data_IF_541088548506
#
_entry.id   IF_541088548506
#
_cell.length_a   1.000
_cell.length_b   1.000
_cell.length_c   1.000
_cell.angle_alpha   90.00
_cell.angle_beta   90.00
_cell.angle_gamma   90.00
#
_symmetry.space_group_name_H-M   'P 1'
#
loop_
_entity.id
_entity.type
_entity.pdbx_description
1 polymer ?
#
# COMPACT_ATOMS: atom_id res chain seq x y z
N UNK A 1 40.30 -6.84 18.69
CA UNK A 1 40.03 -5.75 18.25
C UNK A 1 39.62 -5.70 16.42
N UNK A 2 39.25 -6.58 16.09
CA UNK A 2 38.50 -6.39 14.79
C UNK A 2 37.16 -5.63 13.91
N UNK A 3 37.53 -4.53 13.32
CA UNK A 3 36.87 -3.61 12.73
C UNK A 3 36.47 -4.64 11.52
N UNK A 4 34.69 -4.58 11.63
CA UNK A 4 33.99 -4.73 11.20
C UNK A 4 34.00 -4.43 9.66
N UNK A 5 34.56 -4.96 8.47
CA UNK A 5 34.59 -4.68 6.78
C UNK A 5 33.33 -4.26 6.44
N UNK A 6 33.29 -3.04 6.49
CA UNK A 6 31.59 -2.35 5.71
C UNK A 6 31.34 -2.93 4.34
N UNK A 7 30.62 -2.97 4.04
CA UNK A 7 29.94 -4.04 2.84
C UNK A 7 29.62 -3.22 1.40
N UNK A 8 30.62 -1.64 1.73
CA UNK A 8 30.77 -0.80 0.72
C UNK A 8 31.31 -1.31 -0.45
N UNK A 9 31.92 -2.49 -0.21
CA UNK A 9 33.06 -2.91 -1.69
C UNK A 9 32.19 -4.24 -2.24
N UNK A 10 31.31 -4.57 -1.88
CA UNK A 10 29.91 -5.28 -3.01
C UNK A 10 29.41 -4.60 -4.29
N UNK A 11 29.12 -3.44 -4.11
CA UNK A 11 28.18 -2.67 -5.03
C UNK A 11 29.42 -1.89 -5.91
N UNK A 12 30.69 -1.97 -5.92
CA UNK A 12 31.89 -0.98 -6.90
C UNK A 12 32.02 -2.15 -7.90
N UNK A 13 31.50 -3.13 -8.02
CA UNK A 13 32.12 -3.55 -9.37
C UNK A 13 31.17 -3.81 -10.55
N UNK A 14 29.97 -3.41 -10.56
CA UNK A 14 29.30 -3.42 -11.53
C UNK A 14 29.11 -2.34 -12.70
N UNK A 15 30.00 -1.25 -12.44
CA UNK A 15 30.08 -0.06 -13.10
C UNK A 15 31.38 0.45 -14.20
N UNK A 16 32.28 -0.76 -14.43
CA UNK A 16 33.30 -0.34 -15.26
C UNK A 16 33.27 -1.56 -16.33
N UNK A 17 32.78 -0.86 -17.36
CA UNK A 17 33.10 -2.05 -19.13
C UNK A 17 33.00 -0.52 -20.03
N UNK A 18 33.48 0.64 -19.58
CA UNK A 18 33.91 1.04 -20.73
C UNK A 18 34.91 2.37 -20.85
N UNK A 19 35.75 1.71 -22.08
CA UNK A 19 37.27 2.40 -22.46
C UNK A 19 38.46 1.77 -21.67
N UNK A 20 39.45 1.05 -22.30
CA UNK A 20 40.73 0.67 -22.85
C UNK A 20 40.58 -0.86 -24.09
N UNK A 21 40.98 0.52 -25.22
CA UNK A 21 41.62 0.23 -26.41
C UNK A 21 43.01 0.22 -26.29
N UNK A 22 43.64 -0.86 -26.67
CA UNK A 22 45.07 -0.86 -26.72
C UNK A 22 45.92 -1.46 -25.55
N UNK A 23 46.26 -2.52 -25.28
CA UNK A 23 47.43 -3.19 -25.83
C UNK A 23 47.62 -4.65 -25.54
N UNK A 24 47.94 -5.55 -26.53
CA UNK A 24 48.96 -6.73 -26.26
C UNK A 24 48.05 -8.32 -25.79
N UNK A 25 48.06 -8.97 -26.81
CA UNK A 25 47.57 -10.31 -26.94
C UNK A 25 48.21 -10.88 -25.45
N UNK A 26 47.61 -11.22 -24.52
CA UNK A 26 47.20 -13.01 -23.89
C UNK A 26 45.73 -12.87 -23.92
N UNK A 27 45.58 -14.10 -24.46
CA UNK A 27 43.97 -14.46 -24.25
C UNK A 27 43.66 -15.06 -22.91
N UNK A 28 42.83 -13.89 -21.97
CA UNK A 28 41.79 -14.61 -21.21
C UNK A 28 40.60 -14.23 -21.41
N UNK A 29 40.03 -14.69 -21.93
CA UNK A 29 38.75 -14.74 -22.28
C UNK A 29 37.77 -14.53 -21.36
N UNK A 30 37.46 -13.17 -21.02
CA UNK A 30 36.67 -12.84 -19.42
C UNK A 30 35.05 -12.53 -20.08
N UNK A 31 34.84 -14.28 -19.72
CA UNK A 31 33.75 -14.94 -19.95
C UNK A 31 32.50 -13.28 -19.25
N UNK A 32 31.63 -12.82 -20.55
CA UNK A 32 30.66 -11.73 -19.53
C UNK A 32 29.91 -12.51 -18.75
N UNK A 33 30.16 -11.91 -17.30
CA UNK A 33 29.74 -11.50 -16.24
C UNK A 33 28.30 -11.79 -16.46
N UNK A 34 27.89 -12.86 -16.70
CA UNK A 34 26.16 -13.62 -16.46
C UNK A 34 25.16 -12.78 -15.96
N UNK A 35 24.90 -12.14 -16.69
CA UNK A 35 23.22 -10.80 -16.47
C UNK A 35 23.09 -11.93 -14.99
N UNK A 36 22.74 -11.43 -14.41
CA UNK A 36 21.75 -12.52 -12.69
C UNK A 36 20.40 -12.83 -13.53
N UNK A 37 19.92 -13.77 -13.74
CA UNK A 37 18.37 -13.57 -14.08
C UNK A 37 17.60 -12.67 -13.38
N UNK A 38 16.65 -12.14 -13.63
CA UNK A 38 15.80 -11.43 -12.65
C UNK A 38 14.85 -12.54 -11.99
N UNK A 39 14.17 -11.80 -10.87
CA UNK A 39 13.13 -13.18 -10.03
C UNK A 39 11.94 -12.38 -11.13
N UNK A 40 10.57 -13.50 -11.12
CA UNK A 40 9.76 -13.00 -11.14
C UNK A 40 8.45 -13.11 -10.40
N UNK A 41 8.37 -11.89 -9.81
CA UNK A 41 6.83 -12.33 -9.42
C UNK A 41 5.74 -12.55 -9.94
N UNK A 42 5.44 -13.74 -9.67
CA UNK A 42 4.42 -14.20 -10.88
C UNK A 42 2.59 -14.15 -9.85
N UNK A 43 1.82 -13.46 -11.01
CA UNK A 43 0.66 -13.90 -10.43
C UNK A 43 -0.41 -15.10 -9.89
N UNK A 44 -0.50 -14.76 -8.27
CA UNK A 44 -0.98 -16.28 -7.96
C UNK A 44 -2.12 -16.52 -8.48
N UNK A 45 -3.49 -15.44 -8.91
CA UNK A 45 -4.48 -15.96 -9.86
C UNK A 45 -4.13 -17.11 -10.70
N UNK A 46 -3.08 -17.38 -11.25
CA UNK A 46 -3.02 -18.44 -12.01
C UNK A 46 -2.09 -19.37 -11.72
N UNK A 47 -2.22 -20.16 -10.41
CA UNK A 47 -1.14 -20.76 -9.79
C UNK A 47 -2.37 -21.71 -9.15
N UNK A 48 -1.81 -22.73 -9.02
CA UNK A 48 -2.71 -24.24 -8.14
C UNK A 48 -2.12 -24.54 -6.64
N UNK A 49 -2.38 -24.90 -5.87
CA UNK A 49 -1.80 -25.59 -4.62
C UNK A 49 -0.61 -26.57 -4.98
N UNK A 50 -0.22 -27.38 -6.44
CA UNK A 50 1.10 -27.77 -6.59
C UNK A 50 1.96 -26.85 -7.40
N UNK A 51 1.50 -25.55 -7.78
CA UNK A 51 2.65 -24.88 -8.23
C UNK A 51 4.10 -25.18 -7.61
N UNK A 52 4.90 -24.75 -8.42
CA UNK A 52 6.35 -24.61 -7.72
C UNK A 52 6.90 -23.80 -6.97
N UNK A 53 6.14 -22.86 -7.02
CA UNK A 53 6.07 -21.15 -6.31
C UNK A 53 5.33 -21.09 -4.85
N UNK A 54 3.89 -21.86 -5.13
CA UNK A 54 3.40 -22.20 -3.85
C UNK A 54 3.96 -23.56 -3.17
N UNK A 55 4.11 -24.27 -3.81
CA UNK A 55 5.14 -25.55 -2.87
C UNK A 55 6.06 -24.92 -2.38
N UNK A 56 7.01 -24.15 -2.73
CA UNK A 56 8.20 -23.57 -2.31
C UNK A 56 7.47 -22.58 -1.01
N UNK A 57 6.69 -21.59 -1.00
CA UNK A 57 6.53 -21.00 -0.32
C UNK A 57 5.72 -20.98 1.29
N UNK A 58 5.00 -22.76 0.79
CA UNK A 58 4.69 -23.61 1.92
C UNK A 58 5.68 -23.79 2.61
N UNK A 59 6.77 -24.86 2.15
CA UNK A 59 8.11 -24.80 2.89
C UNK A 59 8.85 -23.95 3.39
N UNK A 60 8.89 -22.81 2.89
CA UNK A 60 9.49 -21.79 3.81
C UNK A 60 8.72 -21.10 4.79
N UNK A 61 7.34 -21.15 4.88
CA UNK A 61 6.40 -20.30 5.97
C UNK A 61 6.62 -21.61 7.07
N UNK A 62 6.95 -23.22 6.57
CA UNK A 62 6.81 -24.06 8.04
C UNK A 62 8.01 -24.29 8.68
N UNK A 63 8.91 -24.17 7.08
CA UNK A 63 10.24 -23.98 8.01
C UNK A 63 10.59 -22.91 9.22
N UNK A 64 10.32 -21.84 8.41
CA UNK A 64 10.26 -20.56 9.49
C UNK A 64 9.54 -20.81 10.72
N UNK A 65 8.64 -21.16 10.96
CA UNK A 65 7.64 -21.53 11.81
C UNK A 65 8.04 -22.23 13.07
N UNK A 66 9.26 -23.18 12.20
CA UNK A 66 9.90 -24.42 13.70
C UNK A 66 11.05 -23.78 13.81
N UNK A 67 11.43 -22.32 13.90
CA UNK A 67 12.42 -21.72 14.03
C UNK A 67 12.26 -20.78 15.76
N UNK A 68 13.23 -20.76 16.55
CA UNK A 68 12.74 -19.82 17.71
C UNK A 68 12.27 -18.51 17.73
N UNK A 69 11.27 -18.02 18.30
CA UNK A 69 11.20 -16.62 18.23
C UNK A 69 12.17 -15.43 18.27
N UNK A 70 13.34 -15.86 18.68
CA UNK A 70 14.43 -14.81 18.68
C UNK A 70 15.10 -15.07 17.44
N UNK A 71 15.13 -15.75 16.55
CA UNK A 71 15.90 -16.43 15.33
C UNK A 71 15.50 -15.26 14.25
N UNK A 72 16.13 -14.37 13.86
CA UNK A 72 15.55 -13.20 13.04
C UNK A 72 15.01 -13.53 11.75
N UNK A 73 15.32 -15.01 11.41
CA UNK A 73 14.63 -16.17 10.44
C UNK A 73 13.01 -16.44 10.42
N UNK A 74 12.89 -16.49 11.95
CA UNK A 74 12.00 -17.07 12.17
C UNK A 74 10.36 -16.37 11.85
N UNK A 75 9.09 -17.18 11.12
CA UNK A 75 8.32 -16.34 11.32
C UNK A 75 7.45 -15.13 12.02
N UNK A 76 8.22 -15.94 13.22
CA UNK A 76 7.37 -14.84 14.66
C UNK A 76 7.73 -13.71 14.55
N UNK A 77 9.46 -13.64 14.22
CA UNK A 77 10.48 -12.45 14.43
C UNK A 77 10.51 -11.14 13.14
N UNK A 78 10.23 -12.36 12.13
CA UNK A 78 9.44 -11.35 10.42
C UNK A 78 8.40 -10.37 10.74
N UNK A 79 7.35 -11.11 11.32
CA UNK A 79 5.84 -10.46 11.61
C UNK A 79 6.17 -9.80 12.37
N UNK A 80 7.25 -9.73 13.44
CA UNK A 80 7.11 -8.55 14.78
C UNK A 80 8.07 -7.58 14.08
N UNK A 81 8.55 -7.54 13.11
CA UNK A 81 9.23 -6.12 12.33
C UNK A 81 8.20 -5.47 11.84
N UNK A 82 7.01 -5.94 11.41
CA UNK A 82 6.16 -5.17 10.92
C UNK A 82 5.12 -4.70 12.01
N UNK A 83 4.86 -5.87 12.91
CA UNK A 83 4.21 -5.53 13.91
C UNK A 83 3.99 -6.40 15.51
N UNK A 84 4.31 -6.25 16.31
CA UNK A 84 3.35 -7.05 17.51
C UNK A 84 2.89 -6.09 18.95
N UNK A 85 2.72 -7.15 19.76
CA UNK A 85 2.41 -6.95 21.24
C UNK A 85 2.93 -7.35 22.12
N UNK A 86 3.80 -8.35 21.30
CA UNK A 86 4.05 -9.16 22.00
C UNK A 86 5.46 -9.59 22.19
N UNK A 87 6.38 -9.63 23.64
CA UNK A 87 7.44 -10.00 23.58
C UNK A 87 8.01 -9.12 24.60
N UNK A 88 9.87 -8.89 24.26
CA UNK A 88 10.59 -8.04 24.91
C UNK A 88 10.40 -6.97 23.37
N UNK A 89 10.82 -5.34 23.86
CA UNK A 89 11.01 -4.77 22.53
C UNK A 89 12.73 -4.81 21.71
N UNK A 90 12.67 -4.86 20.45
CA UNK A 90 13.71 -5.56 19.65
C UNK A 90 13.57 -4.00 18.98
N UNK A 91 14.78 -4.11 18.20
CA UNK A 91 14.76 -2.46 17.52
C UNK A 91 14.38 -2.20 15.95
N UNK A 92 14.80 -3.78 15.97
CA UNK A 92 13.85 -3.72 14.53
C UNK A 92 12.38 -3.88 14.44
N UNK A 93 11.60 -4.48 15.44
CA UNK A 93 9.99 -4.69 15.75
C UNK A 93 9.14 -3.22 15.90
N UNK A 94 7.67 -3.32 15.09
CA UNK A 94 6.92 -2.15 15.33
C UNK A 94 7.60 -0.79 14.36
N UNK A 95 8.25 -1.40 13.24
CA UNK A 95 9.22 -0.40 12.36
C UNK A 95 8.33 -0.09 11.17
N UNK A 96 7.29 -0.81 11.15
CA UNK A 96 6.46 -0.44 9.95
C UNK A 96 6.04 0.77 9.64
N UNK A 97 5.42 1.17 8.26
CA UNK A 97 5.44 2.58 8.37
C UNK A 97 3.78 2.73 7.73
N UNK A 98 2.89 3.14 7.86
CA UNK A 98 1.56 3.43 7.84
C UNK A 98 1.13 5.45 7.99
N UNK A 99 0.03 6.15 7.43
CA UNK A 99 -0.28 7.32 7.43
C UNK A 99 0.59 7.91 6.98
N UNK A 100 1.97 7.86 6.08
CA UNK A 100 3.23 8.44 6.33
C UNK A 100 3.48 8.31 4.73
N UNK A 101 4.67 9.25 3.97
CA UNK A 101 5.19 8.94 2.86
C UNK A 101 6.15 7.73 2.10
N UNK A 102 6.31 7.16 4.12
CA UNK A 102 7.32 6.08 3.96
C UNK A 102 7.18 4.57 3.45
N UNK A 103 5.24 5.04 3.50
CA UNK A 103 4.58 3.92 3.31
C UNK A 103 5.18 2.79 2.40
N UNK A 104 4.92 3.44 0.88
CA UNK A 104 5.75 1.96 -0.36
C UNK A 104 7.28 1.59 -0.08
N UNK A 105 8.25 2.78 0.25
CA UNK A 105 9.46 2.52 0.23
C UNK A 105 9.90 1.46 1.40
N UNK A 106 9.12 1.41 2.36
CA UNK A 106 9.63 0.85 3.93
C UNK A 106 8.89 -0.89 3.67
N UNK A 107 7.80 -0.89 2.77
CA UNK A 107 6.83 -2.29 2.54
C UNK A 107 7.77 -2.38 1.75
N UNK A 108 8.51 -1.99 0.94
CA UNK A 108 9.16 -2.63 -0.77
C UNK A 108 10.36 -3.43 0.12
N UNK A 109 10.78 -2.84 0.80
CA UNK A 109 12.54 -2.99 1.35
C UNK A 109 12.09 -4.53 2.20
N UNK A 110 11.02 -4.76 3.11
CA UNK A 110 10.54 -5.52 4.29
C UNK A 110 10.49 -6.86 2.94
N UNK A 111 9.77 -6.48 1.80
CA UNK A 111 9.52 -7.56 0.97
C UNK A 111 10.53 -8.10 0.38
N UNK A 112 11.44 -7.32 0.35
CA UNK A 112 12.79 -8.07 -0.58
C UNK A 112 13.85 -8.71 0.52
N UNK A 113 13.88 -8.05 1.78
CA UNK A 113 14.52 -8.86 2.69
C UNK A 113 13.62 -10.50 2.98
N UNK A 114 12.44 -10.49 3.47
CA UNK A 114 11.61 -11.61 3.76
C UNK A 114 11.66 -12.34 2.32
N UNK A 115 11.77 -12.03 1.54
CA UNK A 115 11.84 -13.15 0.29
C UNK A 115 13.07 -13.60 -0.07
N UNK A 116 14.40 -13.43 0.42
CA UNK A 116 15.36 -14.06 0.61
C UNK A 116 15.70 -14.63 1.56
N UNK A 117 15.02 -14.24 2.75
CA UNK A 117 14.82 -15.50 3.79
C UNK A 117 14.14 -16.51 3.50
N UNK A 118 12.77 -16.55 2.59
CA UNK A 118 11.81 -17.17 1.94
C UNK A 118 12.89 -18.18 1.35
N UNK A 119 13.19 -17.97 0.36
CA UNK A 119 14.49 -18.36 -0.38
C UNK A 119 15.38 -19.51 -0.10
N UNK A 120 15.79 -19.32 1.10
CA UNK A 120 16.73 -19.72 1.99
C UNK A 120 16.23 -21.26 2.80
N UNK A 121 14.92 -20.81 3.14
CA UNK A 121 14.26 -21.51 3.79
C UNK A 121 13.35 -22.58 2.88
N UNK A 122 12.94 -22.43 2.44
CA UNK A 122 12.46 -23.36 1.18
C UNK A 122 13.56 -23.83 0.35
N UNK A 123 14.69 -23.94 0.71
CA UNK A 123 16.33 -24.02 -0.57
C UNK A 123 15.51 -24.25 -1.47
N UNK A 124 15.12 -23.20 -2.11
CA UNK A 124 15.01 -22.99 -3.52
C UNK A 124 15.57 -21.52 -3.60
N UNK A 125 16.74 -21.48 -4.74
CA UNK A 125 17.15 -19.84 -5.11
C UNK A 125 16.51 -19.40 -5.93
N UNK A 126 15.68 -20.23 -6.38
CA UNK A 126 14.79 -19.41 -7.79
C UNK A 126 13.59 -19.04 -7.38
N UNK A 127 13.03 -19.04 -5.82
CA UNK A 127 12.08 -18.89 -5.31
C UNK A 127 11.88 -17.45 -5.51
N UNK A 128 10.46 -16.82 -5.90
CA UNK A 128 10.56 -15.37 -5.74
C UNK A 128 8.60 -14.98 -5.22
N UNK A 129 8.08 -14.02 -4.36
CA UNK A 129 7.18 -14.40 -3.81
C UNK A 129 6.36 -13.93 -4.95
N UNK A 130 4.59 -14.47 -4.92
CA UNK A 130 3.75 -14.21 -5.75
C UNK A 130 3.01 -13.01 -5.28
N UNK A 131 2.03 -12.34 -6.55
CA UNK A 131 1.46 -11.14 -6.26
C UNK A 131 -0.04 -11.66 -6.05
N UNK A 132 -0.88 -11.37 -4.82
CA UNK A 132 -2.42 -11.12 -5.25
C UNK A 132 -3.08 -10.42 -5.88
N UNK A 133 -3.39 -10.08 -7.11
CA UNK A 133 -4.08 -9.67 -8.09
C UNK A 133 -5.40 -9.68 -7.83
N UNK A 134 -5.70 -9.03 -6.71
CA UNK A 134 -7.39 -8.33 -6.06
C UNK A 134 -8.20 -7.43 -7.58
N UNK A 135 -7.26 -6.69 -7.95
CA UNK A 135 -8.05 -5.85 -8.42
C UNK A 135 -8.47 -6.50 -10.13
N UNK A 136 -8.24 -7.91 -10.39
CA UNK A 136 -8.94 -8.41 -11.49
C UNK A 136 -9.81 -8.78 -11.04
N UNK A 137 -10.91 -8.99 -11.56
CA UNK A 137 -12.50 -9.71 -10.79
C UNK A 137 -12.93 -10.79 -10.30
N UNK A 138 -11.47 -12.01 -11.11
CA UNK A 138 -11.77 -12.87 -11.08
C UNK A 138 -11.07 -13.55 -9.80
N UNK A 139 -10.40 -12.45 -9.14
CA UNK A 139 -9.09 -12.95 -8.21
C UNK A 139 -9.86 -11.78 -6.85
N UNK A 140 -10.63 -11.70 -6.72
CA UNK A 140 -11.31 -11.34 -5.66
C UNK A 140 -11.44 -12.02 -4.26
N UNK A 141 -11.77 -13.31 -4.60
CA UNK A 141 -11.51 -14.47 -3.64
C UNK A 141 -10.20 -14.61 -3.12
N UNK A 142 -10.27 -14.80 -1.60
CA UNK A 142 -8.97 -15.40 -1.15
C UNK A 142 -8.42 -16.73 -1.87
N UNK A 143 -7.12 -16.45 -2.66
CA UNK A 143 -6.32 -17.88 -3.14
C UNK A 143 -6.74 -19.04 -2.73
N UNK A 144 -7.33 -20.17 -3.63
CA UNK A 144 -7.77 -21.36 -3.15
C UNK A 144 -6.50 -22.23 -1.91
N UNK A 145 -5.25 -22.06 -2.50
CA UNK A 145 -4.13 -22.65 -1.50
C UNK A 145 -3.97 -21.77 -0.51
N UNK A 146 -4.71 -20.64 0.16
CA UNK A 146 -4.35 -20.04 0.91
C UNK A 146 -5.81 -20.39 2.55
N UNK A 147 -6.63 -21.27 1.58
CA UNK A 147 -8.01 -21.77 2.08
C UNK A 147 -7.96 -23.27 2.86
N UNK A 148 -7.13 -24.06 2.43
CA UNK A 148 -6.77 -25.38 2.79
C UNK A 148 -6.32 -25.44 4.36
N UNK A 149 -7.01 -25.92 5.56
CA UNK A 149 -6.81 -26.31 6.46
C UNK A 149 -5.67 -26.82 7.19
N UNK A 150 -5.06 -27.63 6.12
CA UNK A 150 -3.52 -28.41 6.26
C UNK A 150 -2.72 -27.92 5.32
N UNK A 151 -2.74 -26.63 4.94
CA UNK A 151 -2.06 -25.75 4.47
C UNK A 151 -0.97 -25.18 5.19
N UNK A 152 0.29 -24.60 5.42
CA UNK A 152 1.03 -23.84 6.11
C UNK A 152 -0.02 -22.62 5.97
N UNK A 153 0.07 -22.34 4.55
CA UNK A 153 -0.79 -20.83 4.42
C UNK A 153 -2.07 -20.75 4.80
N UNK A 154 -3.04 -21.39 5.73
CA UNK A 154 -4.10 -21.11 6.43
C UNK A 154 -3.93 -20.54 7.63
N UNK A 155 -5.10 -19.04 7.70
CA UNK A 155 -4.83 -18.93 9.41
C UNK A 155 -6.95 -18.57 9.56
N UNK A 156 -7.08 -19.58 10.56
CA UNK A 156 -8.21 -19.35 10.85
C UNK A 156 -9.00 -18.49 11.28
N UNK A 157 -7.96 -17.48 11.82
CA UNK A 157 -8.53 -16.56 12.36
C UNK A 157 -9.15 -14.97 11.36
N UNK A 158 -8.95 -15.29 10.26
CA UNK A 158 -9.43 -14.60 9.01
C UNK A 158 -10.86 -14.42 8.95
N UNK A 159 -11.45 -13.48 8.27
CA UNK A 159 -13.32 -13.65 8.27
C UNK A 159 -13.48 -15.22 7.68
N UNK A 160 -14.52 -15.73 8.36
CA UNK A 160 -14.94 -17.59 8.00
C UNK A 160 -15.32 -17.17 6.24
N UNK A 161 -16.15 -16.47 6.28
CA UNK A 161 -16.36 -16.75 4.43
C UNK A 161 -15.45 -16.05 3.60
N UNK A 162 -14.21 -15.42 3.71
CA UNK A 162 -12.99 -15.37 3.12
C UNK A 162 -12.50 -17.24 2.94
N UNK A 163 -12.15 -17.63 4.16
CA UNK A 163 -11.55 -18.55 4.29
C UNK A 163 -12.30 -20.21 3.35
N UNK A 164 -13.75 -19.83 3.82
CA UNK A 164 -14.81 -20.73 2.92
C UNK A 164 -14.88 -20.63 1.23
N UNK A 165 -14.02 -19.63 0.67
CA UNK A 165 -14.21 -18.86 -0.36
C UNK A 165 -15.99 -18.60 -1.06
N UNK A 166 -16.82 -18.47 -0.05
CA UNK A 166 -17.87 -17.86 -0.44
C UNK A 166 -17.47 -16.05 -0.33
N UNK A 167 -16.87 -15.91 0.52
CA UNK A 167 -16.42 -14.55 0.42
C UNK A 167 -15.71 -13.91 -0.49
N UNK A 168 -15.72 -12.54 -0.91
CA UNK A 168 -15.02 -12.04 -1.95
C UNK A 168 -14.81 -10.57 -1.59
N UNK A 169 -13.76 -9.84 -1.94
CA UNK A 169 -13.72 -8.38 -1.96
C UNK A 169 -14.35 -7.62 -2.99
N UNK A 170 -15.58 -6.90 -2.52
CA UNK A 170 -16.15 -5.97 -3.88
C UNK A 170 -15.38 -5.23 -4.27
N UNK A 171 -15.71 -4.55 -5.73
CA UNK A 171 -15.63 -4.12 -6.57
C UNK A 171 -14.96 -2.27 -6.00
N UNK A 172 -15.49 -1.55 -5.15
CA UNK A 172 -15.12 -0.68 -4.59
C UNK A 172 -13.71 -1.01 -3.51
N UNK A 173 -13.32 -2.21 -2.87
CA UNK A 173 -12.77 -2.52 -1.96
C UNK A 173 -11.36 -2.11 -2.54
N UNK A 174 -11.31 -2.73 -4.00
CA UNK A 174 -9.77 -2.69 -4.68
C UNK A 174 -9.64 -1.57 -5.75
N UNK A 175 -10.64 -0.28 -5.69
CA UNK A 175 -10.37 0.31 -6.74
C UNK A 175 -9.12 1.31 -6.62
N UNK A 176 -8.08 1.46 -7.36
CA UNK A 176 -6.54 2.74 -7.24
C UNK A 176 -7.28 3.78 -7.94
N UNK A 177 -7.73 3.47 -8.43
CA UNK A 177 -8.25 4.36 -9.99
C UNK A 177 -8.19 6.09 -8.81
N UNK A 178 -8.22 6.59 -8.00
CA UNK A 178 -8.17 7.84 -6.90
C UNK A 178 -6.50 8.19 -6.47
N UNK A 179 -5.91 6.90 -6.12
CA UNK A 179 -4.49 7.06 -6.05
C UNK A 179 -3.69 6.85 -7.04
N UNK A 180 -4.12 6.56 -8.67
CA UNK A 180 -3.54 6.56 -9.85
C UNK A 180 -3.52 8.01 -10.31
N UNK A 181 -4.19 8.32 -9.56
CA UNK A 181 -4.96 10.22 -10.42
C UNK A 181 -3.82 11.28 -9.77
N UNK A 182 -3.22 10.82 -8.69
CA UNK A 182 -2.52 11.83 -8.38
C UNK A 182 -1.02 11.47 -8.89
N UNK A 183 -0.81 12.87 -9.01
CA UNK A 183 0.85 12.73 -9.67
C UNK A 183 1.77 12.97 -8.72
N UNK A 184 1.66 13.32 -7.43
CA UNK A 184 2.61 13.88 -6.64
C UNK A 184 2.47 11.85 -5.69
N UNK A 185 3.64 11.79 -5.04
CA UNK A 185 4.42 10.76 -4.29
C UNK A 185 3.68 10.36 -3.60
N UNK A 186 3.42 11.79 -2.48
CA UNK A 186 3.26 11.35 -1.07
C UNK A 186 1.32 11.60 -1.00
N UNK A 187 0.82 11.91 -2.03
CA UNK A 187 -0.72 11.84 -2.24
C UNK A 187 -1.06 10.54 -3.08
N UNK A 188 0.01 9.93 -3.70
CA UNK A 188 -0.41 8.59 -4.71
C UNK A 188 -0.13 7.61 -3.67
N UNK A 189 1.09 7.91 -2.65
CA UNK A 189 1.10 6.04 -1.69
C UNK A 189 0.36 6.63 -0.33
N UNK A 190 -0.18 7.66 -0.28
CA UNK A 190 -1.39 7.93 1.08
C UNK A 190 -2.57 7.41 0.36
N UNK A 191 -3.14 7.52 -1.03
CA UNK A 191 -3.72 7.33 -1.47
C UNK A 191 -4.31 5.94 -1.26
N UNK A 192 -3.40 4.95 -1.96
CA UNK A 192 -3.25 3.37 -2.28
C UNK A 192 -3.24 3.05 -0.85
N UNK A 193 -2.41 3.61 0.15
CA UNK A 193 -2.47 3.02 1.45
C UNK A 193 -4.10 2.93 2.03
N UNK A 194 -4.80 4.04 2.07
CA UNK A 194 -6.17 4.37 2.49
C UNK A 194 -6.92 3.16 1.74
N UNK A 195 -7.26 3.57 0.27
CA UNK A 195 -7.39 2.14 -0.70
C UNK A 195 -6.75 1.81 -2.05
N UNK A 196 -6.46 0.43 -1.92
CA UNK A 196 -7.02 -0.63 -1.95
C UNK A 196 -6.44 -1.15 -0.05
N UNK A 197 -5.22 -0.92 0.06
CA UNK A 197 -3.97 -1.26 0.72
C UNK A 197 -5.20 -1.61 2.32
N UNK A 198 -5.65 -0.47 3.22
CA UNK A 198 -6.43 -0.38 4.38
C UNK A 198 -7.53 -1.54 3.99
N UNK A 199 -8.13 -1.14 3.18
CA UNK A 199 -9.81 -1.69 2.83
C UNK A 199 -9.39 -3.81 3.15
N UNK A 200 -8.45 -3.69 2.20
CA UNK A 200 -8.21 -5.45 1.60
C UNK A 200 -7.95 -5.67 3.55
N UNK A 201 -7.26 -5.14 4.62
CA UNK A 201 -6.23 -5.71 5.35
C UNK A 201 -7.71 -6.28 6.45
N UNK A 202 -8.91 -4.80 6.35
CA UNK A 202 -9.83 -4.98 7.53
C UNK A 202 -10.84 -6.03 6.64
N UNK A 203 -10.91 -6.08 5.08
CA UNK A 203 -12.33 -7.33 4.67
C UNK A 203 -11.63 -8.62 4.59
N UNK A 204 -10.40 -8.97 4.57
CA UNK A 204 -9.62 -9.92 4.92
C UNK A 204 -9.89 -10.48 6.63
N UNK A 205 -9.95 -9.67 7.15
CA UNK A 205 -10.29 -9.58 8.33
C UNK A 205 -8.88 -10.24 9.55
N UNK A 206 -9.91 -10.83 11.05
CA UNK A 206 -8.59 -11.47 11.89
C UNK A 206 -7.86 -10.88 11.92
N UNK A 207 -6.31 -11.61 11.85
CA UNK A 207 -5.08 -11.31 11.86
C UNK A 207 -4.59 -10.17 11.13
N UNK A 208 -4.93 -10.75 9.37
CA UNK A 208 -5.06 -9.15 8.65
C UNK A 208 -5.41 -7.47 8.90
N UNK A 209 -6.28 -8.03 9.88
CA UNK A 209 -7.34 -6.56 10.15
C UNK A 209 -6.86 -5.67 11.02
N UNK A 210 -5.57 -6.13 11.52
CA UNK A 210 -4.67 -5.49 12.52
C UNK A 210 -3.53 -5.17 12.29
N UNK A 211 -2.88 -4.13 12.79
CA UNK A 211 -1.39 -4.12 12.10
C UNK A 211 -0.51 -5.10 13.02
N UNK A 212 -0.42 -5.51 14.62
CA UNK A 212 0.44 -6.23 15.16
C UNK A 212 0.14 -7.33 14.76
N UNK A 213 -0.57 -7.93 14.16
CA UNK A 213 -0.59 -9.53 13.77
C UNK A 213 -0.75 -9.74 12.23
N UNK A 214 -1.07 -8.64 11.33
CA UNK A 214 -1.30 -8.71 9.92
C UNK A 214 -0.30 -9.81 9.35
N UNK A 215 1.39 -9.59 9.70
CA UNK A 215 2.34 -9.96 8.90
C UNK A 215 2.39 -11.58 9.78
N UNK A 216 1.52 -12.02 10.46
CA UNK A 216 1.21 -12.86 10.86
C UNK A 216 0.92 -13.96 10.20
N UNK A 217 -0.35 -13.61 9.11
CA UNK A 217 -0.44 -14.17 7.68
C UNK A 217 0.03 -14.01 6.51
N UNK A 218 0.14 -15.82 6.22
CA UNK A 218 0.56 -15.49 4.80
C UNK A 218 0.53 -14.65 3.56
N UNK A 219 -0.84 -14.11 3.45
CA UNK A 219 -1.72 -13.68 2.44
C UNK A 219 -0.96 -12.00 2.31
N UNK A 220 -0.55 -11.69 3.95
CA UNK A 220 -0.07 -10.15 3.75
C UNK A 220 1.21 -9.84 3.11
N UNK A 221 1.67 -10.84 2.87
CA UNK A 221 3.26 -11.11 1.88
C UNK A 221 3.05 -10.48 0.66
N UNK A 222 1.80 -11.53 -0.15
CA UNK A 222 1.04 -11.47 -1.54
C UNK A 222 -0.18 -10.40 -2.00
N UNK A 223 -0.24 -9.78 -0.69
CA UNK A 223 -1.27 -8.36 -0.43
C UNK A 223 -0.13 -7.34 -0.92
N UNK A 224 1.03 -7.17 -0.45
CA UNK A 224 1.82 -6.25 -0.25
C UNK A 224 2.86 -6.35 -1.44
N UNK A 225 2.98 -7.29 -1.76
CA UNK A 225 3.73 -7.54 -3.43
C UNK A 225 2.64 -6.97 -4.56
N UNK A 226 1.46 -7.27 -4.22
CA UNK A 226 0.63 -6.30 -5.37
C UNK A 226 0.33 -4.73 -4.65
N UNK A 227 1.12 -4.18 -3.84
CA UNK A 227 0.97 -2.39 -3.51
C UNK A 227 2.29 -2.65 -3.68
N UNK A 228 3.46 -3.02 -4.06
CA UNK A 228 4.18 -2.90 -4.66
C UNK A 228 4.55 -3.08 -6.45
N UNK A 229 3.70 -3.34 -6.91
CA UNK A 229 3.16 -3.98 -8.02
C UNK A 229 2.90 -2.81 -8.48
N UNK A 230 1.52 -1.81 -7.70
CA UNK A 230 0.95 -0.98 -8.01
C UNK A 230 1.47 -0.08 -8.23
N UNK A 231 2.30 0.17 -6.77
CA UNK A 231 3.69 1.47 -7.21
C UNK A 231 4.47 1.53 -9.01
N UNK A 232 4.67 0.36 -8.90
CA UNK A 232 5.54 0.89 -9.93
C UNK A 232 4.77 0.77 -11.35
N UNK A 233 3.60 0.78 -11.79
CA UNK A 233 2.47 1.09 -12.54
C UNK A 233 2.09 2.31 -12.61
N UNK A 234 2.34 2.58 -10.88
CA UNK A 234 1.92 4.26 -11.19
C UNK A 234 3.02 4.87 -11.50
N UNK A 235 3.84 4.26 -11.21
CA UNK A 235 5.23 5.32 -11.55
C UNK A 235 5.31 5.12 -13.48
N UNK A 236 5.08 4.07 -13.72
CA UNK A 236 4.98 3.94 -15.42
C UNK A 236 3.89 4.61 -16.31
N UNK A 237 3.18 5.37 -15.12
CA UNK A 237 1.85 5.72 -16.11
C UNK A 237 2.73 7.59 -16.08
N UNK A 238 4.14 7.69 -15.64
CA UNK A 238 4.57 9.02 -16.40
C UNK A 238 3.47 10.56 -15.64
N UNK A 239 3.47 11.13 -16.41
CA UNK A 239 2.81 12.38 -15.88
C UNK A 239 3.65 12.83 -15.01
N UNK A 240 4.18 13.06 -14.70
CA UNK A 240 5.54 13.65 -13.70
C UNK A 240 5.15 13.24 -12.18
N UNK A 241 5.36 11.51 -12.42
CA UNK A 241 5.16 10.90 -11.55
C UNK A 241 6.50 10.02 -11.31
N UNK A 242 6.99 10.31 -10.02
CA UNK A 242 8.62 10.12 -9.91
C UNK A 242 8.90 9.61 -8.42
N UNK A 243 9.54 8.85 -7.59
CA UNK A 243 9.90 8.62 -6.33
C UNK A 243 10.78 9.89 -5.73
N UNK A 244 11.04 10.27 -4.46
CA UNK A 244 10.93 11.19 -4.11
C UNK A 244 12.30 11.63 -3.66
N UNK A 245 13.22 11.65 -4.87
CA UNK A 245 14.74 11.29 -4.70
C UNK A 245 15.04 13.12 -4.74
N UNK A 246 14.49 14.25 -4.40
CA UNK A 246 14.97 15.49 -4.02
C UNK A 246 14.40 15.42 -2.10
N UNK A 247 13.64 14.37 -1.53
CA UNK A 247 13.93 14.56 -0.34
C UNK A 247 15.23 13.88 0.15
N UNK A 248 16.29 15.33 0.90
CA UNK A 248 16.62 14.40 1.98
C UNK A 248 16.52 13.66 3.08
N UNK A 249 15.69 13.71 3.37
CA UNK A 249 14.38 12.61 4.48
C UNK A 249 13.99 11.31 4.38
N UNK A 250 13.56 11.84 2.94
CA UNK A 250 13.34 10.03 2.84
C UNK A 250 14.72 8.81 2.42
N UNK A 251 15.04 10.18 1.38
CA UNK A 251 16.65 9.03 1.11
C UNK A 251 17.42 8.41 1.77
N UNK A 252 17.43 9.81 2.97
CA UNK A 252 18.41 9.49 4.10
C UNK A 252 18.03 8.63 5.23
N UNK A 253 16.56 8.17 5.66
CA UNK A 253 16.09 7.26 6.62
C UNK A 253 16.76 5.75 6.19
N UNK A 254 16.99 5.63 6.93
CA UNK A 254 17.18 3.73 6.96
C UNK A 254 16.17 3.31 7.91
N UNK A 255 16.16 1.91 7.59
CA UNK A 255 15.52 1.02 8.18
C UNK A 255 16.14 -0.09 8.39
N UNK A 256 15.94 -0.57 9.65
CA UNK A 256 16.59 -1.99 9.91
C UNK A 256 15.60 -3.87 9.75
N UNK A 257 16.50 -4.41 8.70
CA UNK A 257 15.98 -6.15 8.38
C UNK A 257 17.14 -6.72 9.03
N UNK A 258 16.86 -7.64 8.44
CA UNK A 258 17.92 -9.32 8.34
C UNK A 258 17.60 -9.74 7.16
N UNK A 259 18.87 -10.39 6.79
CA UNK A 259 19.10 -11.06 5.67
C UNK A 259 19.08 -12.60 5.78
N UNK A 260 19.04 -13.09 4.48
CA UNK A 260 19.05 -14.82 4.89
C UNK A 260 19.81 -15.75 5.76
N UNK A 261 20.81 -15.01 6.70
CA UNK A 261 21.54 -16.11 7.32
C UNK A 261 21.38 -15.12 8.80
N UNK A 262 20.42 -14.59 8.80
CA UNK A 262 19.69 -14.15 10.32
C UNK A 262 20.48 -12.57 10.39
N UNK A 263 21.81 -12.02 9.77
CA UNK A 263 22.39 -10.97 9.96
C UNK A 263 21.29 -9.75 10.12
N UNK A 264 21.86 -8.59 10.84
CA UNK A 264 21.22 -7.18 10.55
C UNK A 264 21.17 -6.67 9.24
N UNK A 265 20.79 -5.91 9.25
CA UNK A 265 21.31 -4.94 8.06
C UNK A 265 20.04 -3.99 7.56
N UNK A 266 20.63 -2.80 7.14
CA UNK A 266 20.14 -1.47 7.09
C UNK A 266 19.78 -1.11 5.47
N UNK A 267 18.79 -0.44 5.17
CA UNK A 267 18.62 -0.26 3.87
C UNK A 267 17.64 1.23 3.85
N UNK A 268 17.23 2.25 3.00
CA UNK A 268 17.14 3.22 2.83
C UNK A 268 16.19 3.46 1.01
N UNK A 269 15.57 4.63 0.96
CA UNK A 269 14.88 5.08 -0.22
C UNK A 269 15.64 5.29 -1.61
N UNK A 270 16.90 5.31 -1.49
CA UNK A 270 18.15 5.40 -2.39
C UNK A 270 18.15 4.16 -2.85
N UNK A 271 18.54 2.52 -1.88
CA UNK A 271 18.67 1.67 -2.27
C UNK A 271 17.18 0.54 -3.12
N UNK A 272 16.61 1.28 -3.03
CA UNK A 272 15.47 0.50 -3.60
C UNK A 272 15.00 1.24 -4.81
N UNK A 273 14.76 2.11 -5.50
CA UNK A 273 14.23 3.14 -6.70
C UNK A 273 14.40 2.05 -7.99
N UNK A 274 15.31 1.26 -8.62
CA UNK A 274 15.17 0.13 -9.30
C UNK A 274 15.18 -1.22 -9.00
N UNK A 275 13.83 -1.46 -9.25
CA UNK A 275 13.38 -3.02 -8.19
C UNK A 275 14.22 -4.15 -9.09
N UNK A 276 14.01 -3.47 -10.42
CA UNK A 276 15.10 -4.64 -11.73
C UNK A 276 16.29 -4.69 -11.34
N UNK A 277 17.27 -3.41 -11.18
CA UNK A 277 18.45 -3.66 -11.25
C UNK A 277 19.04 -3.40 -9.52
N UNK A 278 19.04 -3.06 -8.69
CA UNK A 278 18.91 -2.89 -7.50
C UNK A 278 18.74 -3.89 -6.14
N UNK A 279 17.24 -4.54 -7.03
CA UNK A 279 16.65 -5.88 -6.32
C UNK A 279 16.43 -7.34 -6.63
N UNK A 280 16.27 -6.63 -8.08
CA UNK A 280 17.39 -7.98 -9.04
C UNK A 280 15.63 -9.02 -9.20
N UNK A 281 14.07 -8.21 -8.97
CA UNK A 281 12.88 -8.39 -9.58
C UNK A 281 12.23 -7.53 -10.49
N UNK A 282 11.48 -8.26 -11.06
CA UNK A 282 9.62 -7.95 -11.56
C UNK A 282 8.59 -8.58 -11.42
N UNK A 283 7.77 -7.99 -12.14
CA UNK A 283 6.64 -8.31 -12.11
C UNK A 283 6.04 -9.13 -13.45
N UNK A 284 5.62 -9.95 -12.67
CA UNK A 284 5.24 -10.99 -14.39
C UNK A 284 4.51 -10.04 -15.48
N UNK A 285 4.78 -10.05 -16.85
CA UNK A 285 4.04 -9.24 -17.55
C UNK A 285 4.37 -7.70 -18.00
N UNK A 286 5.24 -7.37 -16.73
CA UNK A 286 5.77 -5.99 -16.78
C UNK A 286 6.86 -5.72 -17.03
N UNK A 287 7.00 -4.53 -17.93
CA UNK A 287 8.58 -4.17 -18.27
C UNK A 287 9.19 -3.76 -16.63
N UNK A 288 10.91 -3.92 -17.28
CA UNK A 288 11.77 -3.55 -15.68
C UNK A 288 11.58 -2.31 -15.90
N UNK A 289 11.38 -1.73 -14.67
CA UNK A 289 11.38 -0.35 -14.36
C UNK A 289 13.06 0.20 -14.78
N UNK A 290 13.25 1.04 -15.68
CA UNK A 290 14.61 2.19 -15.88
C UNK A 290 14.12 2.74 -15.13
N UNK A 291 14.47 3.80 -14.23
CA UNK A 291 14.40 4.92 -13.52
C UNK A 291 16.12 5.28 -13.11
N UNK A 292 16.52 6.19 -13.34
CA UNK A 292 18.07 6.39 -14.16
C UNK A 292 18.68 8.05 -12.96
N UNK A 293 17.78 7.81 -11.70
CA UNK A 293 17.55 8.84 -10.92
C UNK A 293 18.30 8.95 -9.33
N UNK A 294 19.49 8.17 -9.41
CA UNK A 294 20.24 7.63 -8.50
C UNK A 294 21.90 8.59 -9.05
N UNK A 295 21.35 8.84 -9.95
CA UNK A 295 22.85 9.16 -10.57
C UNK A 295 22.93 10.65 -10.21
N UNK A 296 23.96 11.47 -9.93
CA UNK A 296 24.08 12.90 -9.10
C UNK A 296 23.54 14.15 -10.02
N UNK A 297 21.88 14.30 -9.28
CA UNK A 297 21.26 15.57 -9.10
C UNK A 297 20.83 16.40 -10.53
N UNK A 298 20.40 15.07 -11.29
CA UNK A 298 19.65 16.21 -12.50
C UNK A 298 18.35 17.02 -11.34
N UNK A 299 18.45 18.23 -11.78
CA UNK A 299 17.40 18.93 -10.98
C UNK A 299 16.54 19.09 -11.43
N UNK A 300 15.42 18.01 -11.71
CA UNK A 300 13.88 17.76 -12.18
C UNK A 300 13.33 19.05 -11.07
N UNK A 301 13.07 20.10 -11.24
CA UNK A 301 12.03 20.21 -10.31
C UNK A 301 11.05 20.01 -10.17
N UNK A 302 10.43 19.52 -9.02
CA UNK A 302 9.61 19.07 -8.54
C UNK A 302 7.94 19.57 -9.02
N UNK A 303 7.00 18.40 -9.37
CA UNK A 303 6.05 19.32 -9.26
C UNK A 303 5.03 19.82 -8.35
N UNK A 304 5.75 21.28 -8.04
CA UNK A 304 5.02 22.24 -6.91
C UNK A 304 3.44 22.20 -7.09
N UNK A 305 2.81 21.61 -6.17
CA UNK A 305 1.45 21.97 -5.68
C UNK A 305 1.29 22.64 -4.57
N UNK A 306 0.69 23.71 -5.33
CA UNK A 306 0.37 24.30 -3.91
C UNK A 306 -1.51 24.41 -3.31
N UNK A 307 -1.26 23.98 -2.36
CA UNK A 307 -2.63 23.80 -1.40
C UNK A 307 -2.91 24.92 -0.93
N UNK A 308 -4.03 25.81 -1.33
CA UNK A 308 -5.10 26.80 -1.22
C UNK A 308 -6.09 26.19 -0.17
N UNK A 309 -6.67 27.47 0.00
CA UNK A 309 -8.00 27.59 0.97
C UNK A 309 -8.48 26.34 1.82
N UNK A 310 -8.52 26.20 2.75
CA UNK A 310 -8.98 25.50 3.40
C UNK A 310 -10.89 26.14 4.21
N UNK A 311 -11.92 25.12 3.81
CA UNK A 311 -13.00 25.58 4.13
C UNK A 311 -13.62 24.53 5.14
N UNK A 312 -13.18 25.06 6.41
CA UNK A 312 -13.80 23.60 7.48
C UNK A 312 -15.29 23.90 7.52
N UNK A 313 -16.12 22.62 7.19
CA UNK A 313 -17.70 22.83 7.48
C UNK A 313 -17.88 22.48 8.90
N UNK A 314 -18.93 24.07 9.00
CA UNK A 314 -19.66 24.04 10.49
C UNK A 314 -20.57 22.77 10.97
N UNK A 315 -19.60 22.14 11.00
CA UNK A 315 -20.49 20.50 11.97
C UNK A 315 -20.23 20.05 13.09
N UNK A 316 -20.39 19.66 13.93
CA UNK A 316 -20.04 18.67 15.31
C UNK A 316 -18.94 17.28 14.50
N UNK A 317 -18.43 17.17 15.66
CA UNK A 317 -17.49 15.59 15.41
C UNK A 317 -18.76 14.81 15.31
N UNK A 318 -18.68 14.18 13.77
CA UNK A 318 -19.48 12.40 13.77
C UNK A 318 -19.47 10.91 14.26
N UNK A 319 -19.67 10.59 14.36
CA UNK A 319 -20.09 9.79 15.32
C UNK A 319 -20.42 8.06 13.83
N UNK A 320 -19.19 7.71 13.26
CA UNK A 320 -19.67 6.37 12.65
C UNK A 320 -19.72 5.00 13.03
N UNK A 321 -21.18 4.36 12.69
CA UNK A 321 -21.26 3.13 13.37
C UNK A 321 -21.78 2.11 12.40
N UNK A 322 -22.90 0.75 12.68
CA UNK A 322 -23.04 0.07 11.86
C UNK A 322 -24.58 0.46 10.99
N UNK A 323 -24.94 2.03 11.08
CA UNK A 323 -26.08 2.86 10.30
C UNK A 323 -25.58 3.77 9.27
N UNK A 324 -26.13 3.66 8.66
CA UNK A 324 -25.54 4.65 6.94
C UNK A 324 -25.73 6.30 7.68
N UNK A 325 -24.98 7.27 7.68
CA UNK A 325 -24.79 8.20 8.30
C UNK A 325 -24.60 9.65 6.90
N UNK A 326 -25.62 10.40 7.14
CA UNK A 326 -25.77 11.41 6.33
C UNK A 326 -25.58 12.63 7.16
N UNK A 327 -24.57 13.63 6.46
CA UNK A 327 -24.17 15.11 6.76
C UNK A 327 -24.57 15.99 5.75
N UNK A 328 -25.17 17.00 6.35
CA UNK A 328 -26.28 18.00 5.36
C UNK A 328 -24.96 18.76 5.10
N UNK A 329 -24.90 19.51 4.38
CA UNK A 329 -23.91 20.38 3.41
C UNK A 329 -24.48 21.36 2.56
N UNK A 330 -24.32 22.47 2.68
CA UNK A 330 -24.69 24.17 2.16
C UNK A 330 -24.47 24.42 0.92
N UNK A 331 -25.20 23.59 -0.18
CA UNK A 331 -24.42 23.56 -1.69
C UNK A 331 -24.60 25.06 -2.03
N UNK A 332 -24.78 25.89 -1.52
CA UNK A 332 -25.05 27.58 -2.11
C UNK A 332 -23.28 27.76 -1.76
N UNK A 333 -22.72 27.42 -0.71
CA UNK A 333 -21.36 27.61 0.01
C UNK A 333 -20.39 26.65 -1.11
N UNK A 334 -20.40 25.95 -1.23
CA UNK A 334 -19.58 24.96 -1.81
C UNK A 334 -19.78 25.13 -3.49
N UNK A 335 -20.83 25.12 -3.49
CA UNK A 335 -20.73 26.41 -5.17
C UNK A 335 -20.72 27.64 -5.40
N UNK A 336 -20.57 28.39 -4.45
CA UNK A 336 -19.93 29.84 -4.34
C UNK A 336 -18.03 29.88 -4.02
N UNK A 337 -17.57 28.85 -3.41
CA UNK A 337 -15.88 28.40 -3.25
C UNK A 337 -15.51 27.82 -4.33
N UNK A 338 -16.33 26.63 -4.68
CA UNK A 338 -15.25 25.81 -5.38
C UNK A 338 -15.91 25.43 -6.75
N UNK A 339 -16.87 26.17 -7.64
CA UNK A 339 -17.37 25.94 -8.49
C UNK A 339 -16.95 25.33 -9.61
N UNK A 340 -16.00 27.00 -9.50
CA UNK A 340 -15.45 27.23 -11.00
C UNK A 340 -13.60 26.82 -10.40
N UNK A 341 -13.32 25.97 -9.27
CA UNK A 341 -12.58 25.29 -9.46
C UNK A 341 -12.30 24.38 -9.49
N UNK A 342 -13.80 23.44 -9.58
CA UNK A 342 -14.18 22.17 -9.77
C UNK A 342 -13.26 21.92 -11.35
N UNK A 343 -14.46 22.37 -11.91
CA UNK A 343 -14.14 22.75 -13.33
C UNK A 343 -12.92 23.12 -14.35
N UNK A 344 -11.95 23.19 -13.65
CA UNK A 344 -10.24 23.79 -13.97
C UNK A 344 -9.64 22.81 -13.96
N UNK A 345 -8.63 22.36 -15.12
CA UNK A 345 -8.05 21.24 -15.06
C UNK A 345 -6.72 21.08 -14.25
N UNK A 346 -6.55 22.27 -14.22
CA UNK A 346 -4.76 22.02 -13.06
C UNK A 346 -5.36 22.12 -11.54
N UNK A 347 -6.23 21.98 -11.45
CA UNK A 347 -7.10 21.99 -9.75
C UNK A 347 -7.56 21.08 -9.10
N UNK A 348 -7.43 20.13 -7.68
CA UNK A 348 -8.25 19.41 -7.83
C UNK A 348 -8.37 19.62 -6.19
N UNK A 349 -10.14 19.49 -5.86
CA UNK A 349 -10.84 19.86 -4.43
C UNK A 349 -11.00 18.88 -4.45
N UNK A 350 -10.44 18.38 -2.72
CA UNK A 350 -10.13 17.73 -2.06
C UNK A 350 -11.18 17.41 -0.91
N UNK A 351 -11.63 16.45 -0.18
CA UNK A 351 -12.35 16.42 0.98
C UNK A 351 -11.66 15.65 1.84
N UNK A 352 -11.20 16.44 3.52
CA UNK A 352 -10.47 15.96 4.49
C UNK A 352 -11.46 15.41 5.42
N UNK A 353 -10.92 14.29 6.22
CA UNK A 353 -11.47 13.74 7.41
C UNK A 353 -10.08 13.97 8.15
N UNK A 354 -10.29 15.22 8.96
CA UNK A 354 -9.47 15.28 10.17
C UNK A 354 -9.75 14.39 11.36
N UNK A 355 -8.73 14.13 12.30
CA UNK A 355 -9.01 13.52 13.49
C UNK A 355 -10.09 12.18 13.62
N UNK A 356 -9.76 11.32 12.84
CA UNK A 356 -10.47 10.34 12.83
C UNK A 356 -9.95 9.14 13.56
N UNK A 357 -10.75 8.41 14.69
CA UNK A 357 -10.21 7.89 15.46
C UNK A 357 -10.97 6.81 15.81
N UNK A 358 -10.83 5.32 16.60
CA UNK A 358 -11.69 4.70 17.55
C UNK A 358 -10.78 3.89 18.28
N UNK A 359 -12.15 3.58 19.27
CA UNK A 359 -11.28 2.89 20.35
C UNK A 359 -10.31 1.42 20.44
N UNK A 360 -10.84 0.61 19.42
CA UNK A 360 -10.39 -0.36 18.81
C UNK A 360 -11.01 -0.60 17.50
N UNK A 361 -10.15 -1.51 16.39
CA UNK A 361 -10.09 -2.10 15.66
C UNK A 361 -11.66 -2.15 14.77
N UNK A 362 -12.47 -1.19 14.37
CA UNK A 362 -13.43 -1.33 13.77
C UNK A 362 -14.37 -2.32 12.77
N UNK A 363 -13.57 -2.96 12.03
CA UNK A 363 -13.23 -4.42 11.31
C UNK A 363 -14.46 -4.36 10.51
N UNK A 364 -14.68 -2.73 10.22
CA UNK A 364 -15.71 -2.61 8.60
C UNK A 364 -14.93 -1.21 8.29
N UNK A 365 -15.17 -1.40 6.63
CA UNK A 365 -14.85 -0.04 6.04
C UNK A 365 -16.20 0.47 5.69
N UNK A 366 -16.26 1.80 5.13
CA UNK A 366 -17.42 2.94 4.90
C UNK A 366 -17.21 3.87 3.94
N UNK A 367 -17.60 3.07 2.87
CA UNK A 367 -18.17 3.39 1.70
C UNK A 367 -18.76 5.29 1.34
N UNK A 368 -17.41 6.54 1.31
CA UNK A 368 -17.95 7.66 1.16
C UNK A 368 -18.87 8.43 0.18
N UNK A 369 -19.54 8.77 -0.08
CA UNK A 369 -20.24 9.62 -0.96
C UNK A 369 -20.92 11.18 -0.88
N UNK A 370 -20.43 11.71 -1.86
CA UNK A 370 -20.82 13.34 -1.93
C UNK A 370 -21.79 14.00 -2.84
N UNK A 371 -22.92 14.09 -2.31
CA UNK A 371 -24.25 14.53 -2.90
C UNK A 371 -25.13 13.49 -3.50
N UNK A 372 -24.61 11.92 -2.74
CA UNK A 372 -26.21 11.18 -3.42
C UNK A 372 -27.18 11.49 -2.82
N UNK A 373 -28.18 11.39 -3.87
CA UNK A 373 -29.64 12.13 -4.01
C UNK A 373 -30.30 10.85 -2.82
N UNK A 374 -31.25 11.41 -2.33
CA UNK A 374 -31.78 10.83 -1.55
C UNK A 374 -32.80 10.06 -2.14
N UNK A 375 -32.68 8.30 -1.31
CA UNK A 375 -33.45 7.39 -2.15
C UNK A 375 -32.60 6.44 -3.21
N UNK A 376 -31.18 7.33 -3.69
CA UNK A 376 -30.19 6.49 -4.20
C UNK A 376 -29.79 5.24 -3.83
N UNK A 377 -29.52 4.03 -4.18
CA UNK A 377 -28.72 3.07 -3.81
C UNK A 377 -27.42 3.50 -3.82
N UNK A 378 -26.50 3.57 -2.88
CA UNK A 378 -25.11 3.33 -3.44
C UNK A 378 -24.69 2.17 -3.97
N UNK A 379 -24.14 3.38 -4.65
CA UNK A 379 -22.93 2.18 -6.11
C UNK A 379 -21.60 2.86 -6.39
N UNK A 380 -20.74 2.08 -6.34
CA UNK A 380 -19.54 2.72 -6.56
C UNK A 380 -19.26 3.34 -8.09
N UNK A 381 -20.15 3.33 -9.02
CA UNK A 381 -20.04 3.30 -10.55
C UNK A 381 -20.48 4.63 -10.36
N UNK A 382 -20.99 5.54 -9.39
CA UNK A 382 -22.17 6.41 -9.30
C UNK A 382 -21.26 7.80 -9.02
N UNK A 383 -21.53 8.81 -9.66
CA UNK A 383 -20.32 9.81 -10.37
C UNK A 383 -20.50 10.23 -8.65
N UNK A 384 -21.38 9.76 -8.05
CA UNK A 384 -21.25 10.78 -6.17
C UNK A 384 -19.98 9.91 -5.32
N UNK A 385 -19.76 8.83 -5.88
CA UNK A 385 -18.77 8.28 -5.09
C UNK A 385 -17.16 8.81 -5.22
N UNK A 386 -17.02 8.78 -4.05
CA UNK A 386 -15.68 9.59 -3.60
C UNK A 386 -14.36 9.00 -3.06
N UNK A 387 -14.84 7.58 -2.56
CA UNK A 387 -13.66 6.46 -1.87
C UNK A 387 -14.29 5.85 -0.87
N UNK A 388 -13.81 4.96 0.22
CA UNK A 388 -13.99 4.61 1.14
C UNK A 388 -12.48 4.90 2.44
N UNK A 389 -13.06 4.92 3.47
CA UNK A 389 -12.08 5.00 4.80
C UNK A 389 -12.25 3.41 5.18
N UNK A 390 -11.40 3.28 5.96
CA UNK A 390 -10.92 1.87 6.96
C UNK A 390 -9.74 2.32 8.31
N UNK A 391 -9.96 2.08 8.53
CA UNK A 391 -9.17 2.04 10.16
C UNK A 391 -7.86 1.09 10.06
N UNK A 392 -6.75 1.03 9.95
CA UNK A 392 -5.53 0.65 9.97
C UNK A 392 -4.50 1.07 10.19
N UNK A 393 -4.32 0.85 11.17
CA UNK A 393 -2.84 1.54 12.26
C UNK A 393 -3.40 3.08 12.44
N UNK A 394 -2.65 3.78 12.15
CA UNK A 394 -3.64 5.32 12.99
C UNK A 394 -4.74 5.44 12.91
N UNK A 395 -4.88 6.15 13.81
CA UNK A 395 -6.63 6.31 14.31
C UNK A 395 -7.12 5.16 15.42
N UNK A 396 -6.56 4.39 15.60
CA UNK A 396 -6.85 3.14 16.76
C UNK A 396 -5.94 3.58 17.95
N UNK A 397 -7.02 3.28 19.46
CA UNK A 397 -6.54 3.95 20.83
C UNK A 397 -5.69 2.57 20.96
N UNK A 398 -6.71 1.25 21.08
CA UNK A 398 -6.24 0.14 21.62
C UNK A 398 -5.98 -0.97 20.58
N UNK A 399 -5.25 -1.68 21.39
CA UNK A 399 -4.29 -2.53 20.24
C UNK A 399 -3.83 -2.37 19.18
N UNK A 400 -3.08 -1.63 19.42
CA UNK A 400 -2.03 -0.63 18.37
C UNK A 400 -0.47 -0.73 19.03
N UNK A 401 0.26 -1.25 18.53
CA UNK A 401 1.87 -0.73 18.63
C UNK A 401 2.52 0.18 18.34
N UNK A 402 2.01 1.41 17.41
CA UNK A 402 2.14 2.81 17.12
C UNK A 402 1.61 3.42 18.41
N UNK A 403 2.75 4.21 18.36
CA UNK A 403 1.57 5.62 19.02
C UNK A 403 0.93 6.22 18.53
N UNK A 404 -0.43 6.49 19.36
CA UNK A 404 -1.61 6.89 19.07
C UNK A 404 -1.57 8.09 18.21
N UNK A 405 -1.90 8.34 17.13
CA UNK A 405 -2.24 9.73 16.30
C UNK A 405 -3.60 9.26 15.35
N UNK A 406 -4.67 10.66 15.30
CA UNK A 406 -5.74 10.74 14.76
C UNK A 406 -5.32 10.11 12.93
N UNK A 407 -5.87 9.38 12.35
CA UNK A 407 -6.01 8.71 10.81
C UNK A 407 -6.63 10.22 10.41
N UNK A 408 -6.15 10.44 9.39
CA UNK A 408 -6.39 11.75 8.12
C UNK A 408 -7.12 10.76 6.96
N UNK A 409 -8.16 11.01 6.16
CA UNK A 409 -8.46 10.92 5.10
C UNK A 409 -8.69 11.84 3.96
N UNK A 410 -8.43 11.56 2.69
CA UNK A 410 -8.14 12.97 2.03
C UNK A 410 -8.86 12.26 0.56
N UNK A 411 -10.58 12.27 0.17
CA UNK A 411 -10.75 12.22 -1.01
C UNK A 411 -11.10 13.47 -2.67
N UNK A 412 -10.10 12.87 -3.60
CA UNK A 412 -10.68 13.84 -4.62
C UNK A 412 -12.15 14.19 -4.97
N UNK A 413 -12.61 15.34 -5.19
CA UNK A 413 -14.03 15.72 -5.13
C UNK A 413 -14.69 16.38 -6.81
N UNK A 414 -13.76 16.91 -7.40
CA UNK A 414 -13.79 17.42 -8.46
C UNK A 414 -15.50 16.80 -9.42
N UNK A 415 -15.22 15.77 -9.54
CA UNK A 415 -16.41 14.47 -10.05
C UNK A 415 -17.65 14.58 -9.54
N UNK A 416 -18.02 14.32 -8.12
CA UNK A 416 -18.61 14.43 -7.31
C UNK A 416 -19.31 16.49 -7.24
N UNK A 417 -18.60 17.04 -6.99
CA UNK A 417 -19.41 18.36 -7.14
C UNK A 417 -19.91 18.76 -8.36
N UNK A 418 -19.08 18.94 -9.77
CA UNK A 418 -19.49 18.77 -10.85
C UNK A 418 -20.99 18.24 -11.19
N UNK A 419 -20.96 16.93 -10.85
CA UNK A 419 -22.32 15.84 -10.72
C UNK A 419 -23.61 16.62 -10.12
N UNK A 420 -23.31 17.06 -8.46
CA UNK A 420 -24.15 17.78 -7.63
C UNK A 420 -24.55 18.97 -8.14
N UNK A 421 -23.73 19.66 -8.64
CA UNK A 421 -24.36 21.17 -9.09
C UNK A 421 -24.66 21.30 -10.23
N UNK A 422 -24.48 20.03 -11.55
CA UNK A 422 -25.35 19.90 -12.45
C UNK A 422 -26.96 18.99 -12.17
N UNK A 423 -27.41 18.35 -11.24
CA UNK A 423 -28.04 18.39 -11.03
C UNK A 423 -29.66 19.36 -9.82
N UNK A 424 -28.44 20.26 -9.35
CA UNK A 424 -29.14 21.18 -8.94
C UNK A 424 -29.84 20.58 -7.62
N UNK A 425 -29.52 20.22 -6.67
CA UNK A 425 -29.88 19.32 -5.68
C UNK A 425 -30.47 19.92 -4.16
N UNK A 426 -31.14 19.98 -3.85
CA UNK A 426 -31.81 20.74 -2.80
C UNK A 426 -31.66 20.48 -1.51
N UNK A 427 -30.65 19.06 -1.29
CA UNK A 427 -29.76 18.61 -0.28
C UNK A 427 -28.90 18.32 -0.38
N UNK A 428 -27.34 18.88 -0.13
CA UNK A 428 -26.24 18.43 -0.28
C UNK A 428 -25.59 17.48 0.79
N UNK A 429 -25.27 16.35 0.41
CA UNK A 429 -24.82 15.50 2.06
C UNK A 429 -23.60 14.92 1.95
N UNK A 430 -22.83 14.88 3.02
CA UNK A 430 -21.92 13.49 2.76
C UNK A 430 -22.40 12.64 3.62
N UNK A 431 -22.41 11.31 2.61
CA UNK A 431 -23.15 10.34 3.30
C UNK A 431 -21.76 8.83 3.36
N UNK A 432 -21.81 8.43 4.87
CA UNK A 432 -21.31 7.23 4.99
C UNK A 432 -21.70 5.83 4.89
N UNK A 433 -21.62 5.50 3.89
CA UNK A 433 -22.25 3.76 4.26
C UNK A 433 -21.21 2.54 4.73
N UNK A 434 -21.95 1.94 5.49
CA UNK A 434 -20.88 1.06 6.37
C UNK A 434 -21.11 -0.35 5.54
N UNK A 435 -19.99 -0.99 4.83
CA UNK A 435 -19.88 -1.89 3.71
C UNK A 435 -18.50 -3.23 4.36
N UNK A 436 -19.04 -3.99 3.79
CA UNK A 436 -18.24 -5.68 4.28
C UNK A 436 -17.68 -6.33 2.73
N UNK A 437 -17.50 -7.16 3.12
CA UNK A 437 -17.36 -8.06 2.03
C UNK A 437 -18.62 -8.45 1.10
N UNK A 438 -18.67 -9.16 0.04
CA UNK A 438 -19.60 -9.97 -0.81
C UNK A 438 -19.87 -11.11 -0.02
N UNK A 439 -20.64 -12.14 0.72
CA UNK A 439 -21.00 -13.23 0.37
C UNK A 439 -22.16 -13.65 -0.58
N UNK A 440 -21.51 -14.99 -1.40
CA UNK A 440 -21.83 -15.29 -2.64
C UNK A 440 -22.79 -14.50 -4.08
N UNK A 441 -21.36 -13.72 -3.99
CA UNK A 441 -22.25 -12.66 -4.80
C UNK A 441 -22.67 -10.73 -4.05
N UNK A 442 -23.24 -11.05 -2.71
CA UNK A 442 -24.27 -10.34 -2.39
C UNK A 442 -23.31 -9.58 -1.46
N UNK A 443 -23.86 -7.86 -1.36
CA UNK A 443 -23.48 -7.28 0.06
C UNK A 443 -23.31 -8.02 1.07
N UNK A 444 -22.44 -7.96 1.96
CA UNK A 444 -22.99 -8.56 2.96
C UNK A 444 -23.44 -7.45 4.55
N UNK A 445 -24.00 -7.51 5.45
CA UNK A 445 -24.36 -6.47 6.58
C UNK A 445 -22.77 -6.52 7.34
N UNK A 446 -21.75 -5.72 7.40
CA UNK A 446 -20.93 -5.61 7.85
C UNK A 446 -21.03 -5.09 9.89
N UNK A 447 -20.50 -6.47 10.65
CA UNK A 447 -20.79 -5.66 11.79
C UNK A 447 -19.03 -4.85 12.57
N UNK A 448 -19.94 -3.91 13.27
CA UNK A 448 -19.07 -2.82 13.52
C UNK A 448 -18.75 -3.34 15.27
N UNK A 449 -17.02 -3.22 15.21
CA UNK A 449 -16.52 -3.69 16.33
C UNK A 449 -16.60 -2.46 17.22
N UNK A 450 -16.15 -1.76 16.99
CA UNK A 450 -16.05 0.11 17.50
C UNK A 450 -16.61 1.40 16.60
N UNK A 451 -17.11 2.05 17.15
CA UNK A 451 -17.76 2.90 16.26
C UNK A 451 -16.05 3.92 16.18
N UNK A 452 -16.30 4.82 14.68
CA UNK A 452 -15.50 5.27 14.90
C UNK A 452 -15.74 7.24 14.55
N UNK A 453 -15.09 7.98 15.40
CA UNK A 453 -15.20 9.38 14.93
C UNK A 453 -14.56 10.49 14.11
N UNK A 454 -15.18 11.47 13.74
CA UNK A 454 -14.48 12.21 12.67
C UNK A 454 -14.27 13.54 13.61
N UNK A 455 -13.22 14.25 13.84
CA UNK A 455 -13.46 15.44 14.29
C UNK A 455 -13.78 16.65 13.69
N UNK A 456 -13.39 16.69 12.36
CA UNK A 456 -13.74 17.65 11.47
C UNK A 456 -13.65 17.32 10.30
N UNK A 457 -14.25 18.23 9.22
CA UNK A 457 -14.75 17.91 7.59
C UNK A 457 -14.06 19.40 7.29
N UNK A 458 -13.35 19.15 6.37
CA UNK A 458 -12.70 20.50 5.57
C UNK A 458 -12.91 19.88 3.90
N UNK A 459 -12.71 21.09 2.98
CA UNK A 459 -12.09 21.17 1.36
C UNK A 459 -11.65 21.99 1.46
N UNK A 460 -10.45 21.11 0.84
CA UNK A 460 -9.10 21.94 0.21
C UNK A 460 -8.91 21.96 -1.24
N UNK A 461 -8.00 22.58 -1.84
CA UNK A 461 -7.67 23.12 -3.01
C UNK A 461 -5.96 22.91 -3.22
N UNK A 462 -5.85 21.61 -4.35
CA UNK A 462 -4.82 21.56 -4.67
C UNK A 462 -4.79 21.84 -6.07
N UNK A 463 -3.16 22.81 -6.07
CA UNK A 463 -3.29 23.17 -7.93
C UNK A 463 -1.86 23.62 -8.45
N UNK A 464 -1.95 22.86 -9.58
CA UNK A 464 -0.61 22.81 -10.24
C UNK A 464 0.04 24.11 -10.49
N UNK A 465 1.64 24.59 -10.19
CA UNK A 465 1.84 25.35 -10.38
C UNK A 465 2.35 25.58 -12.18
N UNK A 466 2.27 26.72 -12.64
CA UNK A 466 2.79 26.77 -14.28
C UNK A 466 4.55 26.83 -13.91
N UNK A 467 5.09 26.34 -14.83
CA UNK A 467 6.39 26.33 -15.18
C UNK A 467 7.10 25.01 -14.05
N UNK A 468 6.20 23.99 -13.44
CA UNK A 468 6.43 22.98 -13.01
C UNK A 468 6.72 21.69 -13.95
N UNK A 469 6.56 22.29 -15.52
CA UNK A 469 6.93 20.53 -16.28
C UNK A 469 8.56 20.75 -16.57
N UNK A 470 8.79 19.62 -16.64
CA UNK A 470 10.57 19.48 -17.01
C UNK A 470 10.63 19.51 -18.40
N UNK A 471 12.05 20.32 -18.82
CA UNK A 471 12.22 21.19 -19.86
C UNK A 471 12.96 20.30 -20.47
#
# INVERSE_FOLDING_TARGET
>A
MTTPLSRRLFFARAGAAATLSLLGQTGLQLQPASAASLFVRRNVGGMNAFDPVITAYRKAVGAMRTLPASDPRSWTYQAAIHGTLSGPPQTAWNTCQHGNYFFWSWHRMYLYWFERICRRMACDECFALPYWDYNAASERQLPPMFRDPASELFISQRDPNMNSGSGSLPAWAVDYTAGFAQPNFANGSSSLEGLPHNIVHVLVGGWMGSVPTAAQDPIFFLHHCNMDRLWNLWLAQGGGRIDPVWDNTWKGTTYTFFDEEGAQVEMNGCEILRAAQQLHYVYEGEPPQVNDYCLPIIKIPPILFEKEAVWRVPIPPITLGPETVSVPIELKELRQRFGHLAENKGTTVFLELDGVEAERQPGVAWQVYLGLPAGTAPAQDSPYYIGALALFGPGIRTGSHEKFEPARFVFPVNRALLAGFKANQERFTITFVPSGILIDGKPSQPKVESSVKVASLAFTVETQKPGSEPK
#
